data_IF_083602470225
#
_entry.id   IF_083602470225
#
_cell.length_a   1.000
_cell.length_b   1.000
_cell.length_c   1.000
_cell.angle_alpha   90.00
_cell.angle_beta   90.00
_cell.angle_gamma   90.00
#
_symmetry.space_group_name_H-M   'P 1'
#
loop_
_entity.id
_entity.type
_entity.pdbx_description
1 polymer ?
#
# COMPACT_ATOMS: atom_id res chain seq x y z
N UNK A 1 -12.86 6.71 7.47
CA UNK A 1 -12.21 5.73 6.83
C UNK A 1 -10.96 6.61 7.03
N UNK A 2 -9.70 5.25 7.39
CA UNK A 2 -8.74 5.65 7.42
C UNK A 2 -8.09 5.35 6.54
N UNK A 3 -7.51 6.19 5.61
CA UNK A 3 -5.98 6.11 4.46
C UNK A 3 -5.06 5.87 5.35
N UNK A 4 -4.29 5.22 5.82
CA UNK A 4 -2.99 4.76 6.31
C UNK A 4 -2.19 5.38 5.28
N UNK A 5 -1.15 6.40 5.07
CA UNK A 5 -0.07 6.82 4.48
C UNK A 5 1.06 6.90 5.67
N UNK A 6 2.17 5.99 4.88
CA UNK A 6 3.41 6.14 5.78
C UNK A 6 4.49 6.11 4.93
N UNK A 7 5.95 6.36 5.29
CA UNK A 7 7.18 5.99 4.52
C UNK A 7 7.88 4.84 5.05
N UNK A 8 7.54 3.56 5.44
CA UNK A 8 8.19 2.59 5.81
C UNK A 8 9.36 2.12 5.52
N UNK A 9 10.44 2.36 6.68
CA UNK A 9 11.89 1.54 6.21
C UNK A 9 11.37 0.27 5.17
N UNK A 10 12.59 -0.21 4.40
CA UNK A 10 12.24 -1.68 3.61
C UNK A 10 11.88 -2.74 4.16
N UNK A 11 12.23 -3.24 5.18
CA UNK A 11 12.02 -4.10 5.87
C UNK A 11 10.43 -3.92 6.25
N UNK A 12 9.79 -2.75 6.22
CA UNK A 12 8.13 -2.91 7.54
C UNK A 12 7.22 -2.67 5.90
N UNK A 13 7.42 -2.34 4.65
CA UNK A 13 6.95 -1.76 3.38
C UNK A 13 5.34 -2.81 3.62
N UNK A 14 5.62 -3.96 3.80
CA UNK A 14 4.59 -5.23 3.40
C UNK A 14 3.49 -5.28 4.34
N UNK A 15 4.54 -5.33 5.97
CA UNK A 15 3.56 -5.38 6.90
C UNK A 15 2.83 -4.07 6.92
N UNK A 16 3.28 -3.27 6.79
CA UNK A 16 2.39 -1.96 6.52
C UNK A 16 1.01 -2.39 5.63
N UNK A 17 1.61 -2.59 3.98
CA UNK A 17 0.06 -2.98 3.34
C UNK A 17 -0.11 -4.20 3.90
N UNK A 18 -0.11 -4.78 4.29
CA UNK A 18 -0.76 -6.72 5.03
C UNK A 18 -1.81 -5.85 6.52
N UNK A 19 -1.61 -4.78 6.97
CA UNK A 19 -2.23 -4.16 7.99
C UNK A 19 -3.19 -3.32 7.53
N UNK A 20 -3.28 -2.40 6.60
CA UNK A 20 -3.78 -1.73 6.02
C UNK A 20 -4.98 -2.58 5.30
N UNK A 21 -4.72 -3.87 4.85
CA UNK A 21 -6.13 -4.54 4.26
C UNK A 21 -6.54 -5.39 5.13
N UNK A 22 -5.86 -5.40 6.10
CA UNK A 22 -6.66 -6.22 7.64
C UNK A 22 -7.92 -5.50 7.97
N UNK A 23 -6.98 -4.23 8.57
CA UNK A 23 -7.98 -2.34 8.96
C UNK A 23 -9.27 -2.50 8.31
N UNK A 24 -8.97 -2.63 6.49
CA UNK A 24 -9.99 -2.67 5.95
C UNK A 24 -11.26 -3.70 6.16
N UNK A 25 -11.06 -4.65 5.94
CA UNK A 25 -11.51 -5.95 6.34
C UNK A 25 -11.66 -5.94 7.76
N UNK A 26 -11.55 -5.29 8.61
CA UNK A 26 -11.98 -5.02 9.84
C UNK A 26 -13.46 -4.13 10.01
N UNK A 27 -13.40 -2.91 9.41
CA UNK A 27 -14.29 -1.98 9.15
C UNK A 27 -15.52 -2.71 7.65
N UNK A 28 -15.17 -3.71 7.31
CA UNK A 28 -16.36 -4.20 6.61
C UNK A 28 -16.05 -4.02 5.09
N UNK A 29 -14.96 -3.32 4.97
CA UNK A 29 -14.32 -2.80 3.57
C UNK A 29 -13.40 -4.01 3.07
N UNK A 30 -13.45 -3.70 0.62
CA UNK A 30 -12.54 -4.32 0.70
C UNK A 30 -11.27 -3.28 -0.06
N UNK A 31 -10.37 -4.16 0.55
CA UNK A 31 -9.19 -3.35 -0.27
C UNK A 31 -9.06 -3.73 -1.83
N UNK A 32 -8.34 -2.51 -2.72
CA UNK A 32 -8.77 -2.54 -4.30
C UNK A 32 -7.68 -2.18 -4.83
N UNK A 33 -6.76 -1.42 -4.49
CA UNK A 33 -5.68 -1.01 -5.34
C UNK A 33 -4.46 -0.61 -4.02
N UNK A 34 -3.71 -0.76 -4.49
CA UNK A 34 -2.32 -0.21 -3.30
C UNK A 34 -1.84 0.88 -4.59
N UNK A 35 -1.64 2.34 -3.65
CA UNK A 35 -0.88 3.28 -4.69
C UNK A 35 -0.01 3.62 -3.86
N UNK A 36 1.14 3.75 -4.65
CA UNK A 36 2.47 4.24 -4.06
C UNK A 36 3.21 5.26 -5.20
N UNK A 37 4.01 6.12 -4.54
CA UNK A 37 5.43 6.42 -5.15
C UNK A 37 6.18 6.22 -5.37
N UNK A 38 7.17 6.60 -6.63
CA UNK A 38 8.26 5.78 -7.28
C UNK A 38 8.96 5.71 -6.27
N UNK A 39 9.67 6.14 -4.91
CA UNK A 39 10.61 6.02 -4.03
C UNK A 39 10.05 4.75 -3.69
N UNK A 40 8.69 4.46 -3.07
CA UNK A 40 7.95 3.47 -2.23
C UNK A 40 8.00 2.55 -3.00
N UNK A 41 7.46 2.72 -4.19
CA UNK A 41 7.34 1.34 -5.71
C UNK A 41 9.32 0.48 -5.84
N UNK A 42 10.00 1.35 -5.80
CA UNK A 42 11.49 0.71 -5.36
C UNK A 42 11.75 -0.06 -4.14
N UNK A 43 11.43 0.73 -3.24
CA UNK A 43 11.48 0.05 -1.64
C UNK A 43 10.72 -1.44 -1.88
N UNK A 44 9.34 -1.21 -2.20
CA UNK A 44 8.45 -2.37 -2.44
C UNK A 44 8.79 -3.59 -3.23
N UNK A 45 9.73 -3.20 -4.28
CA UNK A 45 9.86 -4.56 -5.25
C UNK A 45 11.10 -5.05 -4.53
N UNK A 46 12.39 -4.53 -4.09
CA UNK A 46 13.18 -5.33 -3.39
C UNK A 46 12.43 -5.79 -2.12
N UNK A 47 11.14 -5.56 -1.32
CA UNK A 47 11.05 -6.64 -0.20
C UNK A 47 9.89 -7.20 -1.04
N UNK A 48 9.22 -7.37 -1.79
CA UNK A 48 8.51 -8.62 -2.44
C UNK A 48 9.72 -9.31 -3.01
N UNK A 49 10.85 -9.48 -3.60
CA UNK A 49 11.62 -9.69 -4.46
C UNK A 49 12.41 -10.87 -2.95
N UNK A 50 12.48 -10.00 -1.65
CA UNK A 50 13.16 -10.55 -0.61
C UNK A 50 12.49 -11.71 -0.26
N UNK A 51 10.90 -11.51 0.51
CA UNK A 51 9.51 -12.86 0.27
C UNK A 51 10.08 -13.65 -0.68
N UNK A 52 10.05 -13.36 -1.44
CA UNK A 52 10.01 -14.81 -2.49
C UNK A 52 11.04 -14.95 -2.96
N UNK A 53 11.89 -14.92 -2.41
CA UNK A 53 13.75 -15.51 -2.63
C UNK A 53 14.12 -15.34 -4.17
N UNK A 54 13.78 -14.22 -4.63
CA UNK A 54 13.79 -14.43 -6.49
C UNK A 54 14.59 -13.07 -6.31
N UNK A 55 15.39 -12.84 -7.90
CA UNK A 55 15.38 -11.03 -8.18
C UNK A 55 14.23 -10.41 -8.34
N UNK A 56 14.57 -8.85 -7.77
CA UNK A 56 13.25 -8.06 -8.36
C UNK A 56 12.73 -7.79 -9.56
N UNK A 57 11.44 -7.68 -9.75
CA UNK A 57 11.23 -7.04 -11.20
C UNK A 57 9.84 -6.44 -11.04
N UNK A 58 9.07 -6.12 -11.57
CA UNK A 58 8.29 -5.11 -11.61
C UNK A 58 6.81 -5.48 -11.29
N UNK A 59 6.79 -5.52 -10.40
CA UNK A 59 5.47 -6.91 -9.67
C UNK A 59 4.29 -5.74 -9.78
N UNK A 60 3.52 -5.77 -10.79
CA UNK A 60 2.47 -5.43 -10.95
C UNK A 60 1.22 -5.54 -9.91
N UNK A 61 1.18 -6.23 -9.10
CA UNK A 61 0.18 -6.91 -8.21
C UNK A 61 0.97 -7.32 -7.03
N UNK A 62 0.31 -6.90 -5.84
CA UNK A 62 0.77 -7.76 -4.96
C UNK A 62 -0.77 -8.39 -3.88
N UNK A 63 -0.28 -9.63 -3.44
CA UNK A 63 -2.01 -10.48 -3.30
C UNK A 63 -3.12 -10.17 -3.91
N UNK A 64 -2.95 -10.37 -4.94
CA UNK A 64 -3.93 -10.46 -6.09
C UNK A 64 -4.61 -8.76 -6.22
N UNK A 65 -4.48 -7.81 -5.55
CA UNK A 65 -4.23 -6.67 -5.51
C UNK A 65 -3.49 -5.83 -6.74
N UNK A 66 -4.40 -4.83 -7.86
CA UNK A 66 -3.35 -4.05 -8.32
C UNK A 66 -2.47 -3.22 -7.97
N UNK A 67 -1.12 -2.63 -8.21
CA UNK A 67 -0.29 -1.97 -7.97
C UNK A 67 -0.48 -0.96 -8.54
N UNK A 68 -0.51 0.65 -8.06
CA UNK A 68 -0.14 2.01 -9.11
C UNK A 68 0.69 2.63 -8.59
N UNK A 69 1.65 3.13 -9.52
CA UNK A 69 2.42 3.51 -9.38
C UNK A 69 2.24 5.46 -9.43
N UNK A 70 1.62 6.30 -8.53
CA UNK A 70 1.83 7.58 -8.70
C UNK A 70 2.65 8.60 -8.74
N UNK A 71 3.23 9.07 -9.67
CA UNK A 71 4.69 10.11 -10.14
C UNK A 71 4.45 11.23 -8.74
N UNK A 72 3.45 11.51 -8.44
CA UNK A 72 3.46 13.02 -7.68
C UNK A 72 3.20 12.48 -5.99
N UNK A 73 3.42 11.15 -5.86
CA UNK A 73 3.33 11.04 -4.35
C UNK A 73 4.87 10.86 -3.07
N UNK A 74 5.97 10.70 -4.57
CA UNK A 74 7.13 10.17 -4.16
C UNK A 74 7.30 9.31 -3.54
N UNK A 75 7.59 9.22 -1.91
CA UNK A 75 7.66 7.69 -1.03
C UNK A 75 6.53 7.73 0.05
N UNK A 76 5.42 8.43 -0.80
CA UNK A 76 4.13 7.29 0.08
C UNK A 76 3.71 6.11 -0.36
N UNK A 77 3.17 5.54 0.92
CA UNK A 77 1.99 4.29 0.13
C UNK A 77 0.75 4.44 0.75
N UNK A 78 -0.71 3.84 -0.17
CA UNK A 78 -1.69 3.73 0.42
C UNK A 78 -2.41 2.48 -0.21
N UNK A 79 -3.28 2.22 0.59
CA UNK A 79 -4.00 1.38 0.09
C UNK A 79 -5.85 1.86 0.11
N UNK A 80 -6.19 1.47 -1.24
CA UNK A 80 -8.00 2.35 -1.16
C UNK A 80 -8.82 1.11 -0.98
N UNK A 81 -9.91 0.93 -0.59
CA UNK A 81 -10.71 0.18 -0.65
C UNK A 81 -11.59 0.84 -2.05
N UNK A 82 -13.23 -0.20 -2.24
CA UNK A 82 -13.60 0.09 -3.00
C UNK A 82 -14.40 1.45 -3.32
N UNK A 83 -15.08 2.32 -4.41
CA UNK A 83 -15.26 3.65 -4.20
C UNK A 83 -16.67 3.93 -4.10
N UNK A 84 -17.47 2.66 -3.49
CA UNK A 84 -19.03 2.52 -2.49
C UNK A 84 -18.46 3.40 -1.25
N UNK A 85 -17.50 2.58 -0.73
CA UNK A 85 -17.16 3.16 0.54
C UNK A 85 -16.21 4.12 0.93
N UNK A 86 -16.15 4.92 -0.07
CA UNK A 86 -15.59 6.69 0.11
C UNK A 86 -16.93 7.70 0.15
N UNK A 87 -18.18 7.12 -0.01
CA UNK A 87 -19.19 7.98 0.87
C UNK A 87 -19.01 8.37 1.87
N UNK A 88 -18.58 7.74 3.13
CA UNK A 88 -18.21 8.16 4.72
C UNK A 88 -17.13 9.17 5.34
N UNK A 89 -16.41 10.12 3.93
CA UNK A 89 -15.64 10.51 3.85
C UNK A 89 -14.10 9.63 4.72
N UNK A 90 -13.34 10.11 4.30
CA UNK A 90 -11.83 9.38 3.95
C UNK A 90 -10.89 10.15 4.54
N UNK A 91 -10.26 10.27 5.49
CA UNK A 91 -8.92 10.81 6.00
C UNK A 91 -7.91 9.84 5.95
N UNK A 92 -6.97 10.60 5.47
CA UNK A 92 -5.10 10.38 5.70
C UNK A 92 -4.82 10.17 6.52
N UNK A 93 -4.47 8.73 7.24
CA UNK A 93 -3.72 8.45 8.82
C UNK A 93 -2.19 8.47 8.09
N UNK A 94 -1.41 9.80 8.80
CA UNK A 94 -0.26 9.50 8.80
C UNK A 94 0.36 9.25 10.03
N UNK A 95 1.17 8.26 10.01
CA UNK A 95 1.85 7.76 11.19
C UNK A 95 2.95 8.95 11.17
N UNK A 96 3.25 9.34 12.10
CA UNK A 96 4.12 10.57 12.86
C UNK A 96 5.72 10.24 12.75
N UNK A 97 6.73 10.62 12.14
CA UNK A 97 7.63 10.22 12.17
C UNK A 97 8.36 10.39 13.20
#
# INVERSE_FOLDING_TARGET
MIILQHHPPQDEILDFIDQCMQQLAEAGSEARYVVMGPDAFAVFRQAVAARLSRKPKDFGTYNYLPVVVDPFRGDAVCVLPEPREMKGGVQAFEIPG
#
